data_IF_383655978810
#
_entry.id   IF_383655978810
#
_cell.length_a   1.000
_cell.length_b   1.000
_cell.length_c   1.000
_cell.angle_alpha   90.00
_cell.angle_beta   90.00
_cell.angle_gamma   90.00
#
_symmetry.space_group_name_H-M   'P 1'
#
loop_
_entity.id
_entity.type
_entity.pdbx_description
1 polymer ?
#
# COMPACT_ATOMS: atom_id res chain seq x y z
N UNK A 1 -11.27 18.22 -4.65
CA UNK A 1 -12.00 17.72 -5.73
C UNK A 1 -11.15 17.14 -6.69
N UNK A 2 -10.03 17.94 -7.31
CA UNK A 2 -9.08 17.42 -7.80
C UNK A 2 -8.56 16.52 -7.62
N UNK A 3 -7.79 16.00 -6.77
CA UNK A 3 -6.91 15.21 -6.24
C UNK A 3 -7.87 13.84 -6.56
N UNK A 4 -9.11 13.26 -6.22
CA UNK A 4 -9.93 11.91 -7.02
C UNK A 4 -9.94 12.18 -8.31
N UNK A 5 -10.11 13.18 -8.94
CA UNK A 5 -10.23 13.44 -10.43
C UNK A 5 -8.98 13.50 -11.04
N UNK A 6 -7.82 13.57 -10.31
CA UNK A 6 -6.32 12.95 -11.06
C UNK A 6 -6.10 12.02 -10.87
N UNK A 7 -6.76 10.79 -9.85
CA UNK A 7 -6.19 9.44 -9.67
C UNK A 7 -7.37 8.58 -10.96
N UNK A 8 -8.36 9.35 -11.34
CA UNK A 8 -8.97 8.48 -12.64
C UNK A 8 -7.86 9.13 -13.80
N UNK A 9 -6.80 9.62 -14.15
CA UNK A 9 -6.62 9.49 -15.42
C UNK A 9 -4.91 9.47 -14.69
N UNK A 10 -4.37 9.08 -13.90
CA UNK A 10 -3.00 9.03 -13.59
C UNK A 10 -2.70 8.63 -12.13
N UNK A 11 -1.54 7.43 -12.45
CA UNK A 11 -1.15 6.42 -10.92
C UNK A 11 -1.30 7.40 -9.61
N UNK A 12 -1.10 6.20 -8.79
CA UNK A 12 -0.43 7.51 -7.43
C UNK A 12 0.25 6.33 -6.83
N UNK A 13 1.69 6.87 -6.17
CA UNK A 13 2.02 5.90 -5.51
C UNK A 13 1.47 6.46 -3.82
N UNK A 14 1.24 5.47 -2.78
CA UNK A 14 1.11 6.22 -1.97
C UNK A 14 2.13 4.80 -0.30
N UNK A 15 2.76 5.90 -0.08
CA UNK A 15 3.27 4.71 1.33
C UNK A 15 2.40 4.55 2.22
N UNK A 16 1.77 3.59 2.80
CA UNK A 16 0.61 3.09 4.31
C UNK A 16 1.32 3.86 5.35
N UNK A 17 2.50 3.39 5.68
CA UNK A 17 3.38 4.12 6.63
C UNK A 17 3.70 5.45 6.70
N UNK A 18 3.74 5.87 5.50
CA UNK A 18 3.93 7.74 5.73
C UNK A 18 5.00 7.99 6.41
N UNK A 19 5.69 7.21 6.43
CA UNK A 19 7.32 7.26 7.07
C UNK A 19 8.24 6.31 6.66
N UNK A 20 9.49 6.30 6.33
CA UNK A 20 10.57 5.67 6.44
C UNK A 20 10.77 4.89 7.48
N UNK A 21 11.13 3.49 7.02
CA UNK A 21 11.77 2.49 8.74
C UNK A 21 13.26 2.07 8.29
N UNK A 22 14.12 2.83 9.54
CA UNK A 22 15.38 2.68 8.82
C UNK A 22 16.00 1.16 9.42
N UNK A 23 15.21 0.69 9.99
CA UNK A 23 15.29 -0.96 10.60
C UNK A 23 14.34 -2.07 9.85
N UNK A 24 14.01 -1.98 9.10
CA UNK A 24 13.16 -2.70 7.86
C UNK A 24 11.69 -3.22 9.23
N UNK A 25 11.68 -2.52 10.09
CA UNK A 25 10.09 -2.68 10.72
C UNK A 25 9.10 -2.39 9.96
N UNK A 26 8.02 -3.28 10.28
CA UNK A 26 6.56 -2.56 10.10
C UNK A 26 6.08 -1.72 10.80
N UNK A 27 5.74 -0.66 10.28
CA UNK A 27 4.93 0.22 10.69
C UNK A 27 3.35 -0.06 10.32
N UNK A 28 2.51 0.11 11.16
CA UNK A 28 1.18 0.25 10.89
C UNK A 28 0.77 1.31 9.64
N UNK A 29 -0.30 0.43 8.82
CA UNK A 29 -0.94 1.15 8.17
C UNK A 29 -1.88 2.72 8.44
N UNK A 30 -1.92 3.67 7.48
CA UNK A 30 -3.14 4.74 8.19
C UNK A 30 -4.14 4.75 7.14
N UNK A 31 -5.15 4.82 7.74
CA UNK A 31 -6.53 4.77 7.11
C UNK A 31 -6.59 5.57 5.60
N UNK A 32 -5.83 6.43 5.54
CA UNK A 32 -5.60 7.45 4.17
C UNK A 32 -5.89 6.32 3.08
N UNK A 33 -4.69 5.55 2.77
CA UNK A 33 -4.78 4.51 1.89
C UNK A 33 -6.38 4.22 1.32
N UNK A 34 -7.32 3.38 2.10
CA UNK A 34 -8.37 2.50 1.98
C UNK A 34 -9.59 3.90 2.27
N UNK A 35 -9.64 5.07 2.59
CA UNK A 35 -9.86 6.03 2.13
C UNK A 35 -10.14 6.72 0.84
N UNK A 36 -8.79 6.96 0.31
CA UNK A 36 -8.27 7.53 -1.18
C UNK A 36 -8.97 6.47 -2.35
N UNK A 37 -8.32 4.95 -1.87
CA UNK A 37 -9.00 4.12 -3.02
C UNK A 37 -10.68 4.09 -2.86
N UNK A 38 -11.26 3.73 -1.95
CA UNK A 38 -12.38 3.52 -1.97
C UNK A 38 -13.12 5.35 -2.87
N UNK A 39 -13.00 6.23 -2.36
CA UNK A 39 -13.11 7.28 -2.85
C UNK A 39 -13.19 7.54 -4.41
N UNK A 40 -12.12 7.24 -4.86
CA UNK A 40 -11.75 7.04 -6.33
C UNK A 40 -12.37 5.92 -7.01
N UNK A 41 -12.84 5.04 -6.20
CA UNK A 41 -13.30 4.16 -7.03
C UNK A 41 -12.43 2.92 -7.65
N UNK A 42 -10.82 3.11 -7.69
CA UNK A 42 -9.53 2.58 -8.02
C UNK A 42 -9.39 1.58 -7.26
N UNK A 43 -8.91 0.42 -8.23
CA UNK A 43 -7.73 -0.88 -7.84
C UNK A 43 -6.58 0.33 -7.04
N UNK A 44 -5.74 -1.05 -6.24
CA UNK A 44 -4.94 -0.39 -5.37
C UNK A 44 -3.62 -2.27 -6.16
N UNK A 45 -2.98 -1.30 -6.18
CA UNK A 45 -1.77 -2.13 -6.90
C UNK A 45 -0.94 -2.64 -5.61
N UNK A 46 -0.44 -3.63 -4.75
CA UNK A 46 0.63 -3.56 -3.86
C UNK A 46 1.81 -3.70 -4.67
N UNK A 47 2.81 -3.41 -3.83
CA UNK A 47 4.56 -3.23 -4.65
C UNK A 47 5.30 -3.32 -3.59
N UNK A 48 5.92 -4.18 -3.63
CA UNK A 48 7.26 -5.09 -2.85
C UNK A 48 8.36 -4.16 -3.68
N UNK A 49 8.89 -3.38 -2.49
CA UNK A 49 10.55 -2.85 -3.00
C UNK A 49 11.40 -3.71 -1.80
N UNK A 50 12.50 -5.10 -2.95
CA UNK A 50 13.61 -5.20 -1.98
C UNK A 50 14.90 -4.87 -2.80
N UNK A 51 15.57 -4.48 -2.08
CA UNK A 51 16.77 -3.46 -2.16
C UNK A 51 17.81 -4.09 -0.86
N UNK A 52 19.28 -3.82 -1.32
CA UNK A 52 20.10 -4.52 -0.78
C UNK A 52 20.94 -3.10 0.57
N UNK A 53 20.32 -2.03 0.12
CA UNK A 53 20.47 -0.76 0.53
C UNK A 53 21.96 -0.65 0.62
N UNK A 54 22.66 -0.94 -0.79
CA UNK A 54 24.18 -0.36 -1.16
C UNK A 54 23.88 0.39 -2.01
N UNK A 55 25.61 1.09 -1.93
CA UNK A 55 25.53 2.03 -3.26
C UNK A 55 25.43 1.21 -4.56
N UNK A 56 25.10 1.62 -5.49
CA UNK A 56 24.62 0.86 -6.79
C UNK A 56 23.93 -0.43 -6.33
N UNK A 57 23.16 -0.72 -5.29
CA UNK A 57 22.63 -2.27 -5.28
C UNK A 57 21.42 -2.11 -6.40
N UNK A 58 21.17 -3.14 -6.68
CA UNK A 58 19.97 -3.38 -7.54
C UNK A 58 18.50 -3.38 -6.96
N UNK A 59 17.42 -2.32 -7.25
CA UNK A 59 16.28 -2.29 -6.79
C UNK A 59 15.47 -3.21 -7.48
N UNK A 60 15.24 -4.62 -6.43
CA UNK A 60 13.64 -5.32 -7.39
C UNK A 60 12.60 -4.98 -7.01
N UNK A 61 11.77 -4.55 -8.09
CA UNK A 61 10.27 -4.17 -7.15
C UNK A 61 9.25 -5.43 -8.26
N UNK A 62 8.27 -5.76 -7.07
CA UNK A 62 7.55 -6.77 -7.06
C UNK A 62 5.91 -6.84 -6.93
N UNK A 63 4.78 -6.40 -8.23
CA UNK A 63 3.74 -6.35 -8.52
C UNK A 63 3.37 -7.16 -7.99
N UNK A 64 2.25 -7.10 -7.10
CA UNK A 64 1.02 -8.43 -6.61
C UNK A 64 0.00 -7.99 -7.30
N UNK A 65 -1.10 -9.06 -7.53
CA UNK A 65 -2.36 -8.47 -7.47
C UNK A 65 -3.27 -7.81 -7.35
N UNK A 66 -3.94 -6.65 -8.15
CA UNK A 66 -4.87 -5.58 -7.95
C UNK A 66 -5.44 -5.70 -6.67
N UNK A 67 -5.94 -5.17 -5.49
CA UNK A 67 -7.07 -5.19 -4.88
C UNK A 67 -7.98 -4.25 -5.03
N UNK A 68 -9.40 -4.44 -5.07
CA UNK A 68 -10.06 -3.53 -4.70
C UNK A 68 -10.58 -3.49 -2.94
N UNK A 69 -11.10 -2.43 -2.75
CA UNK A 69 -11.44 -1.45 -1.31
C UNK A 69 -12.96 -2.61 -0.94
N UNK A 70 -13.61 -2.78 -2.27
CA UNK A 70 -14.57 -3.73 -1.61
C UNK A 70 -14.50 -5.27 -1.63
N UNK A 71 -13.62 -5.96 -1.94
CA UNK A 71 -13.15 -7.19 -2.10
C UNK A 71 -13.16 -7.79 -0.50
N UNK A 72 -12.44 -6.59 0.36
CA UNK A 72 -12.51 -7.15 1.57
C UNK A 72 -13.90 -7.44 2.38
N UNK A 73 -15.27 -6.96 1.92
CA UNK A 73 -16.43 -7.62 2.08
C UNK A 73 -16.72 -6.61 3.24
N UNK A 74 -16.93 -5.11 3.83
CA UNK A 74 -17.24 -4.56 4.86
C UNK A 74 -18.10 -3.96 3.92
N UNK A 75 -19.25 -4.37 4.51
CA UNK A 75 -21.21 -3.25 5.04
C UNK A 75 -20.69 -2.06 4.96
N UNK A 76 -20.04 -1.32 5.82
CA UNK A 76 -20.47 0.09 6.35
C UNK A 76 -18.49 0.76 6.95
N UNK A 77 -18.43 1.47 6.15
CA UNK A 77 -16.95 2.16 6.22
C UNK A 77 -16.53 3.40 7.36
N UNK A 78 -15.47 2.67 8.25
CA UNK A 78 -15.14 4.27 9.28
C UNK A 78 -13.61 4.15 9.12
N UNK A 79 -12.80 4.69 9.63
CA UNK A 79 -11.66 4.94 10.26
C UNK A 79 -11.25 3.69 10.63
N UNK A 80 -11.36 2.94 11.29
CA UNK A 80 -10.97 1.41 11.69
C UNK A 80 -10.84 0.81 10.40
N UNK A 81 -12.30 0.12 9.60
CA UNK A 81 -12.00 -0.68 8.53
C UNK A 81 -11.06 0.21 7.30
N UNK A 82 -11.07 1.16 7.44
CA UNK A 82 -10.14 2.12 6.20
C UNK A 82 -8.59 1.42 6.98
N UNK A 83 -8.56 1.75 8.24
CA UNK A 83 -7.32 1.22 8.70
C UNK A 83 -6.57 0.18 8.40
N UNK A 84 -7.95 -1.27 8.64
CA UNK A 84 -7.56 -2.93 8.55
C UNK A 84 -7.66 -3.08 6.96
N UNK A 85 -8.02 -2.16 5.78
CA UNK A 85 -8.11 -2.67 5.04
C UNK A 85 -6.43 -2.19 4.35
N UNK A 86 -5.83 -0.94 4.92
CA UNK A 86 -4.42 -0.74 5.06
C UNK A 86 -3.69 -1.64 5.30
N UNK A 87 -3.65 -2.38 6.75
CA UNK A 87 -2.75 -3.32 7.26
C UNK A 87 -2.95 -4.47 6.58
N UNK A 88 -4.32 -4.86 5.95
CA UNK A 88 -4.18 -5.89 4.63
C UNK A 88 -3.43 -5.93 3.27
N UNK A 89 -3.30 -4.54 3.07
CA UNK A 89 -2.55 -4.49 1.92
C UNK A 89 -1.38 -4.45 2.19
N UNK A 90 -0.43 -4.21 2.92
CA UNK A 90 0.62 -4.05 3.93
C UNK A 90 0.86 -5.46 4.32
N UNK A 91 0.29 -6.59 4.14
CA UNK A 91 0.19 -7.83 4.79
C UNK A 91 0.48 -8.37 3.61
N UNK A 92 0.15 -8.30 2.28
CA UNK A 92 0.65 -8.27 0.85
C UNK A 92 1.89 -7.99 0.38
N UNK A 93 2.21 -6.97 0.63
CA UNK A 93 3.29 -6.20 0.93
C UNK A 93 4.56 -7.00 1.23
N UNK A 94 4.53 -7.42 2.46
CA UNK A 94 5.67 -7.93 3.13
C UNK A 94 5.44 -9.53 3.12
N UNK A 95 4.36 -10.07 2.67
CA UNK A 95 4.14 -11.50 2.95
C UNK A 95 5.38 -12.17 1.75
N UNK A 96 5.86 -11.58 0.82
CA UNK A 96 7.12 -12.03 0.03
C UNK A 96 8.15 -12.14 0.42
N UNK A 97 8.72 -11.55 1.39
CA UNK A 97 10.21 -10.93 2.00
C UNK A 97 10.57 -12.04 3.10
N UNK A 98 10.30 -13.51 3.20
CA UNK A 98 11.20 -14.50 3.65
C UNK A 98 12.81 -14.27 3.45
N UNK A 99 13.57 -13.20 3.75
CA UNK A 99 15.04 -13.28 4.42
C UNK A 99 15.85 -12.38 3.51
N UNK A 100 15.01 -10.95 3.30
CA UNK A 100 16.01 -10.08 2.94
C UNK A 100 15.39 -9.03 3.53
N UNK A 101 16.20 -7.58 3.34
CA UNK A 101 15.71 -6.15 4.08
C UNK A 101 14.97 -5.88 3.45
N UNK A 102 13.73 -5.06 3.13
CA UNK A 102 12.58 -4.20 2.71
C UNK A 102 13.25 -2.98 2.51
#
# INVERSE_FOLDING_TARGET
RQAITTLQRVPLIIFPEGTTTNDGGRLPAKPGLGLIAKQAAVPIVPLTIKTDYRLFGTIELIAHEPVRVTDFGFRRYSSQTYHEIGERVLDIVYQRVDGGAI
#
